data_IF_192300201065
#
_entry.id   IF_192300201065
#
_cell.length_a   1.000
_cell.length_b   1.000
_cell.length_c   1.000
_cell.angle_alpha   90.00
_cell.angle_beta   90.00
_cell.angle_gamma   90.00
#
_symmetry.space_group_name_H-M   'P 1'
#
loop_
_entity.id
_entity.type
_entity.pdbx_description
1 polymer ?
#
# COMPACT_ATOMS: atom_id res chain seq x y z
N UNK A 1 -12.72 13.07 2.45
CA UNK A 1 -11.42 12.71 2.62
C UNK A 1 -10.12 13.41 2.29
N UNK A 2 -9.90 14.18 1.09
CA UNK A 2 -8.86 14.74 0.82
C UNK A 2 -8.66 16.35 0.96
N UNK A 3 -9.70 16.82 2.17
CA UNK A 3 -9.63 18.29 3.04
C UNK A 3 -9.31 17.49 3.92
N UNK A 4 -9.36 16.29 4.77
CA UNK A 4 -8.79 15.72 6.06
C UNK A 4 -7.18 15.26 5.84
N UNK A 5 -6.66 14.31 4.95
CA UNK A 5 -5.54 14.32 4.41
C UNK A 5 -4.67 15.50 4.42
N UNK A 6 -5.14 16.54 3.84
CA UNK A 6 -4.27 18.00 3.80
C UNK A 6 -4.01 18.16 5.49
N UNK A 7 -5.44 18.36 5.88
CA UNK A 7 -5.08 19.12 7.45
C UNK A 7 -4.15 17.85 8.23
N UNK A 8 -4.18 16.89 8.23
CA UNK A 8 -3.18 16.14 8.78
C UNK A 8 -2.30 16.13 8.34
N UNK A 9 -1.56 16.52 7.00
CA UNK A 9 -0.40 16.73 6.73
C UNK A 9 0.24 18.31 7.00
N UNK A 10 -0.72 19.21 7.51
CA UNK A 10 0.04 20.10 7.84
C UNK A 10 0.55 20.10 9.29
N UNK A 11 0.29 18.68 10.19
CA UNK A 11 0.25 18.34 11.27
C UNK A 11 2.25 18.45 11.53
N UNK A 12 2.74 17.60 10.09
CA UNK A 12 3.80 17.14 9.51
C UNK A 12 4.89 18.46 9.20
N UNK A 13 4.55 19.73 9.48
CA UNK A 13 5.18 20.84 8.59
C UNK A 13 5.97 21.22 9.47
N UNK A 14 6.91 21.72 9.49
CA UNK A 14 8.09 22.62 9.78
C UNK A 14 7.56 24.09 10.15
N UNK A 15 6.57 24.45 9.69
CA UNK A 15 5.49 25.80 9.97
C UNK A 15 4.30 25.63 11.60
N UNK A 16 5.15 26.19 12.45
CA UNK A 16 4.71 26.42 14.05
C UNK A 16 3.09 26.43 13.52
N UNK A 17 3.12 27.51 12.48
CA UNK A 17 1.26 28.00 12.37
C UNK A 17 0.40 27.09 11.99
N UNK A 18 0.81 25.95 10.69
CA UNK A 18 -0.03 25.13 10.20
C UNK A 18 0.10 24.18 11.21
N UNK A 19 1.18 23.69 11.85
CA UNK A 19 1.09 22.48 13.35
C UNK A 19 -0.15 22.80 14.39
N UNK A 20 0.15 24.01 14.58
CA UNK A 20 -1.18 24.59 15.60
C UNK A 20 -2.81 24.41 15.20
N UNK A 21 -2.60 24.83 13.36
CA UNK A 21 -3.99 25.03 12.85
C UNK A 21 -3.95 23.06 12.80
N UNK A 22 -3.29 22.22 12.46
CA UNK A 22 -3.60 21.08 12.29
C UNK A 22 -4.14 20.28 13.58
N UNK A 23 -2.93 20.50 14.73
CA UNK A 23 -3.98 20.20 15.89
C UNK A 23 -5.36 20.41 16.41
N UNK A 24 -5.48 21.58 15.74
CA UNK A 24 -7.09 22.19 16.18
C UNK A 24 -8.21 21.17 15.73
N UNK A 25 -7.70 21.17 14.31
CA UNK A 25 -8.85 20.25 13.17
C UNK A 25 -8.78 18.93 13.84
N UNK A 26 -7.64 18.04 14.22
CA UNK A 26 -7.44 16.76 15.12
C UNK A 26 -8.38 16.63 16.25
N UNK A 27 -8.23 17.86 16.58
CA UNK A 27 -9.16 17.61 18.54
C UNK A 27 -10.78 17.82 18.06
N UNK A 28 -11.19 18.44 16.91
CA UNK A 28 -12.36 18.85 16.35
C UNK A 28 -13.00 17.33 15.87
N UNK A 29 -12.22 17.04 15.07
CA UNK A 29 -12.45 15.12 14.49
C UNK A 29 -12.70 14.35 15.35
N UNK A 30 -11.65 14.38 16.62
CA UNK A 30 -11.92 13.52 17.67
C UNK A 30 -13.09 13.63 18.55
N UNK A 31 -13.56 14.97 18.88
CA UNK A 31 -14.92 14.82 19.44
C UNK A 31 -15.94 14.93 18.67
N UNK A 32 -16.09 14.98 17.23
CA UNK A 32 -16.82 14.41 16.32
C UNK A 32 -17.11 13.19 16.01
N UNK A 33 -16.09 12.16 16.32
CA UNK A 33 -16.00 11.03 15.77
C UNK A 33 -15.16 9.96 16.70
N UNK A 34 -16.25 8.91 17.32
CA UNK A 34 -15.34 8.05 18.21
C UNK A 34 -14.61 6.74 17.36
N UNK A 35 -13.90 6.25 18.10
CA UNK A 35 -13.40 5.05 17.56
C UNK A 35 -14.04 4.12 17.14
N UNK A 36 -15.35 4.23 17.98
CA UNK A 36 -16.64 3.07 17.56
C UNK A 36 -17.16 3.31 16.86
N UNK A 37 -17.46 4.27 16.44
CA UNK A 37 -18.56 5.23 14.81
C UNK A 37 -17.52 4.72 13.62
N UNK A 38 -16.42 4.73 13.89
CA UNK A 38 -14.88 4.24 12.84
C UNK A 38 -15.21 2.59 12.43
N UNK A 39 -15.32 1.91 13.44
CA UNK A 39 -15.24 0.45 13.95
C UNK A 39 -16.45 -0.06 13.10
N UNK A 40 -17.48 0.67 13.28
CA UNK A 40 -18.92 0.31 12.59
C UNK A 40 -18.63 0.27 11.09
N UNK A 41 -17.92 1.55 10.17
CA UNK A 41 -17.43 1.54 9.40
C UNK A 41 -16.59 0.72 8.18
N UNK A 42 -17.48 -0.10 7.30
CA UNK A 42 -16.75 -0.73 6.44
C UNK A 42 -15.36 -0.59 5.52
N UNK A 43 -15.23 1.02 5.60
CA UNK A 43 -13.91 1.19 4.73
C UNK A 43 -12.69 0.70 5.75
N UNK A 44 -12.05 -0.18 4.88
CA UNK A 44 -10.51 -0.78 5.46
C UNK A 44 -9.48 0.14 6.02
N UNK A 45 -9.88 1.85 5.40
CA UNK A 45 -8.94 2.67 5.56
C UNK A 45 -9.23 3.23 6.94
N UNK A 46 -10.66 3.37 7.76
CA UNK A 46 -11.14 3.98 8.57
C UNK A 46 -10.32 4.51 10.13
N UNK A 47 -9.56 3.56 10.15
CA UNK A 47 -8.65 3.77 11.10
C UNK A 47 -7.39 4.54 11.18
N UNK A 48 -6.78 4.84 9.67
CA UNK A 48 -5.78 5.44 9.02
C UNK A 48 -5.74 7.02 9.50
N UNK A 49 -6.83 7.96 9.91
CA UNK A 49 -6.54 9.30 10.11
C UNK A 49 -6.23 9.00 11.42
N UNK A 50 -6.72 8.07 12.54
CA UNK A 50 -6.51 7.65 13.60
C UNK A 50 -4.86 7.48 14.17
N UNK A 51 -4.13 6.36 13.41
CA UNK A 51 -3.12 6.25 13.74
C UNK A 51 -2.18 7.65 13.13
N UNK A 52 -2.41 7.85 11.99
CA UNK A 52 -2.02 9.46 11.45
C UNK A 52 -2.06 10.89 12.67
N UNK A 53 -2.64 10.63 13.54
CA UNK A 53 -2.53 11.64 14.80
C UNK A 53 -1.94 10.89 15.73
N UNK A 54 -2.27 9.77 16.42
CA UNK A 54 -1.00 9.22 17.48
C UNK A 54 0.14 9.15 16.62
N UNK A 55 0.37 9.05 15.36
CA UNK A 55 2.26 9.20 14.76
C UNK A 55 2.78 10.34 15.09
N UNK A 56 1.83 11.65 14.39
CA UNK A 56 1.91 13.03 14.67
C UNK A 56 2.27 13.46 16.19
N UNK A 57 1.73 13.21 17.26
CA UNK A 57 1.66 13.30 18.43
C UNK A 57 3.21 12.37 19.28
N UNK A 58 3.24 11.31 18.84
CA UNK A 58 4.55 10.34 19.41
C UNK A 58 5.91 11.20 19.16
N UNK A 59 6.80 11.00 20.13
CA UNK A 59 7.98 11.25 20.00
C UNK A 59 8.85 10.66 19.03
N UNK A 60 8.37 9.19 18.37
CA UNK A 60 9.17 8.80 17.18
C UNK A 60 9.02 9.17 15.26
N UNK A 61 7.95 9.88 15.47
CA UNK A 61 7.34 10.57 14.26
C UNK A 61 7.08 11.78 14.44
N UNK A 62 6.56 12.46 15.49
CA UNK A 62 6.32 14.03 15.55
C UNK A 62 7.12 14.87 14.86
N UNK A 63 8.29 14.61 14.53
CA UNK A 63 9.41 15.53 13.87
C UNK A 63 9.17 14.87 12.39
N UNK A 64 8.69 14.22 11.89
CA UNK A 64 8.96 13.57 10.36
C UNK A 64 8.39 14.93 9.60
N UNK A 65 8.82 14.76 8.79
CA UNK A 65 8.12 15.79 7.69
C UNK A 65 7.78 15.10 6.36
N UNK A 66 6.37 15.72 6.47
CA UNK A 66 5.77 15.04 4.87
C UNK A 66 6.11 15.94 4.08
N UNK A 67 6.19 15.31 2.65
CA UNK A 67 6.09 16.16 1.62
C UNK A 67 6.00 15.37 0.02
N UNK A 68 5.82 16.22 -0.66
CA UNK A 68 5.59 15.40 -2.22
C UNK A 68 4.40 14.83 -1.84
N UNK A 69 2.99 15.00 -1.78
CA UNK A 69 2.19 14.47 -1.51
C UNK A 69 1.46 14.36 -2.60
N UNK A 70 0.97 13.40 -3.47
CA UNK A 70 0.42 13.20 -4.52
C UNK A 70 -0.88 12.39 -4.33
N UNK A 71 -2.11 12.65 -4.87
CA UNK A 71 -3.31 12.16 -4.82
C UNK A 71 -3.97 12.29 -5.94
N UNK A 72 -4.21 12.07 -7.50
CA UNK A 72 -4.69 11.55 -8.53
C UNK A 72 -5.98 10.55 -8.97
N UNK A 73 -6.96 10.53 -9.55
CA UNK A 73 -7.91 10.38 -10.05
C UNK A 73 -8.21 10.58 -11.35
N UNK A 74 -7.74 9.82 -12.54
CA UNK A 74 -8.26 10.07 -13.81
C UNK A 74 -8.93 9.07 -14.74
N UNK A 75 -10.64 9.35 -14.43
CA UNK A 75 -11.21 8.47 -14.79
C UNK A 75 -11.15 7.99 -15.98
N UNK A 76 -11.20 8.78 -17.09
CA UNK A 76 -10.96 8.29 -18.55
C UNK A 76 -9.44 7.03 -18.48
N UNK A 77 -8.50 6.86 -17.38
CA UNK A 77 -7.64 6.55 -18.04
C UNK A 77 -7.75 5.22 -16.98
N UNK A 78 -8.57 5.17 -16.41
CA UNK A 78 -9.11 4.21 -14.32
C UNK A 78 -8.32 4.42 -14.04
N UNK A 79 -7.63 5.50 -13.46
CA UNK A 79 -6.39 5.80 -12.78
C UNK A 79 -6.70 6.05 -11.65
N UNK A 80 -6.02 5.52 -10.05
CA UNK A 80 -5.98 5.44 -9.03
C UNK A 80 -4.72 5.68 -8.62
N UNK A 81 -3.84 6.63 -8.17
CA UNK A 81 -2.80 6.68 -8.02
C UNK A 81 -2.46 8.19 -6.66
N UNK A 82 -1.56 7.32 -5.55
CA UNK A 82 -1.82 8.08 -4.31
C UNK A 82 -0.41 8.08 -3.85
N UNK A 83 0.74 8.99 -3.45
CA UNK A 83 2.24 8.87 -2.20
C UNK A 83 2.22 9.77 -1.67
N UNK A 84 3.51 9.33 -0.84
CA UNK A 84 3.45 10.68 -0.01
C UNK A 84 5.27 10.29 0.08
N UNK A 85 6.07 11.55 0.48
CA UNK A 85 7.21 11.23 1.30
C UNK A 85 7.28 11.29 2.50
N UNK A 86 7.97 10.59 3.63
CA UNK A 86 8.01 11.11 4.87
C UNK A 86 9.03 11.17 4.65
N UNK A 87 10.12 12.06 5.38
CA UNK A 87 11.65 12.39 5.94
C UNK A 87 11.45 11.91 7.82
N UNK A 88 12.39 10.70 7.51
CA UNK A 88 12.73 10.27 8.75
C UNK A 88 13.65 10.76 9.83
N UNK A 89 13.77 11.24 11.04
CA UNK A 89 14.60 11.91 11.57
C UNK A 89 16.39 11.15 11.43
N UNK A 90 16.41 10.44 10.78
CA UNK A 90 17.63 9.38 10.60
C UNK A 90 18.25 10.11 9.34
N UNK A 91 17.18 10.84 8.58
CA UNK A 91 18.07 11.72 7.16
C UNK A 91 17.89 10.69 6.22
N UNK A 92 16.96 9.38 6.54
CA UNK A 92 16.24 8.46 5.36
C UNK A 92 14.66 9.03 5.12
N UNK A 93 14.08 8.83 3.90
CA UNK A 93 12.74 8.83 3.48
C UNK A 93 11.99 7.65 3.12
N UNK A 94 10.71 7.83 3.86
CA UNK A 94 10.18 6.47 3.49
C UNK A 94 8.88 7.09 2.25
N UNK A 95 8.81 6.30 1.34
CA UNK A 95 8.27 6.83 -0.08
C UNK A 95 6.39 5.50 0.19
N UNK A 96 5.78 6.37 0.65
CA UNK A 96 4.44 5.46 0.75
C UNK A 96 3.98 5.53 -0.46
N UNK A 97 3.24 4.27 -0.46
CA UNK A 97 2.06 4.17 -1.99
C UNK A 97 1.16 3.74 -1.22
N UNK A 98 -0.16 4.76 -1.71
CA UNK A 98 -1.95 4.13 -1.31
C UNK A 98 -2.02 2.95 -2.05
N UNK A 99 -2.79 1.80 -1.18
CA UNK A 99 -3.95 0.78 -1.58
C UNK A 99 -4.92 1.54 -2.56
N UNK A 100 -5.76 0.74 -2.96
CA UNK A 100 -7.01 0.76 -3.38
C UNK A 100 -8.06 1.71 -2.53
N UNK A 101 -8.72 2.48 -3.39
CA UNK A 101 -9.53 3.61 -1.93
C UNK A 101 -10.99 2.31 -2.40
N UNK A 102 -12.49 2.67 -1.85
CA UNK A 102 -13.45 2.19 -2.59
C UNK A 102 -13.97 2.23 -3.55
N UNK A 103 -13.22 2.83 -4.49
CA UNK A 103 -13.85 3.19 -5.80
C UNK A 103 -13.79 1.98 -6.83
N UNK A 104 -14.81 2.27 -7.63
CA UNK A 104 -15.07 1.19 -8.64
C UNK A 104 -13.44 1.66 -9.73
N UNK A 105 -13.23 2.61 -9.52
CA UNK A 105 -11.81 2.97 -10.53
C UNK A 105 -10.79 2.04 -9.89
N UNK A 106 -10.67 2.27 -8.68
CA UNK A 106 -9.43 1.16 -8.01
C UNK A 106 -9.55 -0.19 -8.54
N UNK A 107 -10.99 -0.93 -7.57
CA UNK A 107 -10.54 -1.66 -8.11
C UNK A 107 -10.78 -2.63 -9.47
N UNK A 108 -11.25 -2.05 -10.35
CA UNK A 108 -10.84 -2.06 -11.85
C UNK A 108 -9.50 -2.09 -11.99
N UNK A 109 -8.67 -1.15 -11.86
CA UNK A 109 -7.54 -1.51 -12.12
C UNK A 109 -6.35 -2.29 -11.35
N UNK A 110 -7.33 -2.93 -10.10
CA UNK A 110 -6.09 -3.91 -9.33
C UNK A 110 -6.50 -5.60 -9.90
N UNK A 111 -7.51 -5.56 -11.06
CA UNK A 111 -7.90 -6.30 -11.43
C UNK A 111 -7.15 -6.52 -12.63
N UNK A 112 -6.68 -5.29 -13.38
CA UNK A 112 -6.00 -5.15 -14.88
C UNK A 112 -4.49 -5.46 -14.53
N UNK A 113 -3.93 -5.10 -13.06
CA UNK A 113 -2.38 -5.78 -12.90
C UNK A 113 -2.23 -7.57 -13.41
N UNK A 114 -3.36 -8.19 -13.70
CA UNK A 114 -3.42 -9.53 -14.40
C UNK A 114 -3.38 -9.53 -15.55
N UNK A 115 -2.88 -8.70 -16.30
CA UNK A 115 -3.25 -8.74 -17.37
C UNK A 115 -2.69 -7.71 -18.16
N UNK A 116 -1.64 -6.71 -17.86
CA UNK A 116 -0.32 -5.96 -18.25
C UNK A 116 -0.06 -4.73 -16.84
N UNK A 117 0.51 -4.00 -17.62
CA UNK A 117 0.64 -2.93 -16.54
C UNK A 117 -0.41 -1.88 -16.98
N UNK A 118 -0.59 -1.40 -15.60
CA UNK A 118 -1.44 -0.52 -15.37
C UNK A 118 -0.55 0.86 -15.11
N UNK A 119 -1.95 1.82 -15.51
CA UNK A 119 -0.97 3.48 -15.47
C UNK A 119 -1.01 3.62 -13.90
N UNK A 120 -1.45 3.25 -13.03
CA UNK A 120 -0.36 3.64 -11.38
C UNK A 120 0.91 2.86 -11.12
N UNK A 121 1.07 2.00 -12.11
CA UNK A 121 2.65 1.21 -12.38
C UNK A 121 3.73 2.45 -12.75
N UNK A 122 3.08 3.20 -13.96
CA UNK A 122 3.58 3.62 -14.49
C UNK A 122 4.09 5.30 -13.38
N UNK A 123 2.89 5.68 -13.17
CA UNK A 123 2.85 6.66 -12.56
C UNK A 123 3.84 6.63 -11.24
N UNK A 124 4.11 5.53 -10.50
CA UNK A 124 4.85 4.88 -9.70
C UNK A 124 6.01 5.27 -10.05
N UNK A 125 6.37 4.72 -10.89
CA UNK A 125 8.05 5.08 -11.56
C UNK A 125 8.57 6.33 -11.92
N UNK A 126 7.74 7.38 -12.76
CA UNK A 126 7.83 8.45 -12.76
C UNK A 126 7.84 9.42 -11.60
N UNK A 127 7.11 8.98 -10.29
CA UNK A 127 6.79 9.35 -8.30
C UNK A 127 8.14 8.77 -8.52
N UNK A 128 9.21 7.95 -8.55
CA UNK A 128 10.01 7.65 -7.81
C UNK A 128 11.80 8.26 -8.98
N UNK A 129 11.85 8.35 -9.67
CA UNK A 129 12.40 9.13 -10.85
C UNK A 129 12.25 10.46 -10.00
N UNK A 130 11.15 11.31 -9.86
CA UNK A 130 10.88 12.60 -9.01
C UNK A 130 12.12 12.50 -7.83
N UNK A 131 11.54 11.56 -7.23
CA UNK A 131 12.06 11.61 -6.17
C UNK A 131 13.65 11.25 -6.15
N UNK A 132 13.99 10.80 -6.60
CA UNK A 132 15.38 10.64 -6.61
C UNK A 132 16.24 11.47 -7.40
N UNK A 133 15.64 12.62 -8.26
CA UNK A 133 16.73 13.92 -8.16
C UNK A 133 16.67 15.24 -7.79
N UNK A 134 15.40 15.05 -6.33
CA UNK A 134 15.38 15.59 -5.42
C UNK A 134 16.08 14.90 -3.97
N UNK A 135 16.31 13.50 -3.88
CA UNK A 135 16.49 13.07 -2.39
C UNK A 135 17.93 13.31 -2.35
N UNK A 136 18.68 13.36 -1.24
CA UNK A 136 19.78 13.25 -0.80
C UNK A 136 20.74 12.20 0.29
N UNK A 137 19.34 11.63 0.34
CA UNK A 137 19.33 10.42 1.57
C UNK A 137 18.82 9.19 0.87
N UNK A 138 18.94 7.79 1.64
CA UNK A 138 18.74 6.75 1.15
C UNK A 138 16.72 6.63 1.72
N UNK A 139 16.69 5.72 0.96
CA UNK A 139 15.33 5.23 0.44
C UNK A 139 14.77 4.36 1.06
N UNK A 140 13.42 4.36 2.03
CA UNK A 140 12.47 3.05 2.22
C UNK A 140 11.27 3.11 1.29
N UNK A 141 10.86 1.66 0.55
CA UNK A 141 9.87 2.31 0.10
C UNK A 141 8.95 0.95 -0.16
N UNK A 142 6.97 1.63 0.36
CA UNK A 142 6.30 0.39 0.49
C UNK A 142 4.94 1.23 0.52
N UNK A 143 4.03 0.08 1.11
CA UNK A 143 2.72 0.26 0.73
C UNK A 143 1.90 -0.87 1.05
N UNK A 144 0.55 -0.55 1.03
CA UNK A 144 -0.33 -1.82 1.38
C UNK A 144 -1.39 -2.20 0.52
N UNK A 145 -1.60 -3.27 0.29
CA UNK A 145 -2.95 -3.88 -1.00
C UNK A 145 -2.01 -3.29 -2.68
N UNK A 146 -2.65 -2.93 -3.56
CA UNK A 146 -2.08 -2.39 -4.42
C UNK A 146 -0.71 -1.30 -4.38
N UNK A 147 -0.74 -0.55 -3.16
CA UNK A 147 0.15 0.12 -2.84
C UNK A 147 1.61 -0.41 -2.95
N UNK A 148 1.50 -1.27 -2.03
CA UNK A 148 2.37 -3.40 -1.77
C UNK A 148 3.47 -2.95 -3.53
N UNK A 149 2.20 -3.54 -4.52
CA UNK A 149 2.74 -3.97 -5.77
C UNK A 149 3.36 -2.47 -6.50
N UNK A 150 2.73 -1.51 -6.45
CA UNK A 150 3.74 0.31 -6.63
C UNK A 150 4.59 0.26 -6.16
N UNK A 151 4.70 -0.28 -4.89
CA UNK A 151 6.11 0.02 -4.30
C UNK A 151 7.34 -0.66 -4.82
N UNK A 152 6.77 -2.09 -5.11
CA UNK A 152 7.77 -2.90 -6.15
C UNK A 152 7.75 -2.63 -7.59
N UNK A 153 7.09 -2.44 -8.12
CA UNK A 153 6.97 -1.95 -9.40
C UNK A 153 8.11 -0.84 -9.71
N UNK A 154 7.11 0.18 -8.79
CA UNK A 154 8.47 1.35 -9.40
C UNK A 154 9.77 1.66 -8.13
N UNK A 155 10.50 0.83 -7.44
CA UNK A 155 11.40 0.94 -7.24
C UNK A 155 12.41 -0.56 -8.17
N UNK A 156 11.59 -1.89 -8.80
CA UNK A 156 12.28 -2.22 -10.01
C UNK A 156 12.65 -1.53 -11.18
N UNK A 157 11.16 -1.06 -11.36
CA UNK A 157 11.29 -0.19 -12.72
C UNK A 157 12.19 1.24 -13.05
N UNK A 158 12.47 1.47 -11.55
CA UNK A 158 13.34 3.39 -11.85
C UNK A 158 14.65 3.29 -11.27
N UNK A 159 15.40 2.36 -12.28
CA UNK A 159 16.97 2.34 -12.22
C UNK A 159 17.81 3.13 -10.68
N UNK A 160 17.65 4.63 -11.52
CA UNK A 160 18.17 5.72 -10.91
C UNK A 160 18.32 5.67 -9.24
N UNK A 161 17.02 5.01 -8.49
CA UNK A 161 16.86 4.90 -7.61
C UNK A 161 17.60 3.36 -6.50
N UNK A 162 18.15 2.74 -7.60
CA UNK A 162 18.43 1.21 -6.79
C UNK A 162 19.75 1.56 -5.66
N UNK A 163 20.58 2.48 -6.27
CA UNK A 163 21.80 2.03 -4.78
C UNK A 163 21.11 3.28 -3.86
N UNK A 164 20.18 3.86 -3.93
CA UNK A 164 19.44 4.51 -2.87
C UNK A 164 18.53 3.91 -1.85
N UNK A 165 17.81 2.64 -2.75
CA UNK A 165 17.25 2.05 -1.48
C UNK A 165 17.45 1.13 -0.86
N UNK A 166 17.19 1.00 0.72
CA UNK A 166 17.44 0.65 1.54
C UNK A 166 16.77 -0.79 1.71
N UNK A 167 15.52 -0.77 1.99
CA UNK A 167 14.47 -1.73 1.78
C UNK A 167 12.73 -1.52 0.67
N UNK A 168 12.45 -2.51 0.03
CA UNK A 168 10.98 -2.29 -0.09
C UNK A 168 10.43 -3.18 0.47
N UNK A 169 8.73 -2.56 1.08
CA UNK A 169 7.96 -3.10 1.79
C UNK A 169 6.21 -3.67 0.68
N UNK A 170 6.14 -5.15 0.77
CA UNK A 170 4.65 -5.18 0.25
C UNK A 170 4.20 -5.47 1.37
N UNK A 171 2.96 -4.86 1.37
CA UNK A 171 1.86 -5.52 2.81
C UNK A 171 0.76 -5.97 2.55
N UNK A 172 0.60 -7.20 2.57
CA UNK A 172 -0.56 -7.74 1.15
C UNK A 172 -0.36 -7.97 0.21
N UNK A 173 0.35 -6.82 -1.34
CA UNK A 173 -0.24 -6.50 -2.09
C UNK A 173 0.34 -7.62 -3.55
N UNK A 174 -0.51 -7.64 -4.26
CA UNK A 174 -0.53 -8.57 -5.29
C UNK A 174 0.64 -8.92 -5.56
N UNK A 175 1.05 -9.81 -6.36
CA UNK A 175 2.02 -10.17 -7.52
C UNK A 175 1.75 -9.60 -8.81
N UNK A 176 3.02 -10.38 -9.37
CA UNK A 176 3.49 -9.67 -10.99
C UNK A 176 3.33 -10.87 -11.85
N UNK A 177 3.37 -10.51 -13.24
CA UNK A 177 3.61 -11.10 -14.40
C UNK A 177 5.00 -12.04 -13.95
N UNK A 178 4.95 -13.34 -14.78
CA UNK A 178 5.96 -14.21 -14.66
C UNK A 178 7.57 -13.41 -15.42
N UNK A 179 7.27 -12.77 -16.20
CA UNK A 179 7.63 -11.55 -17.26
C UNK A 179 8.51 -10.55 -16.21
N UNK A 180 7.76 -10.35 -15.69
CA UNK A 180 8.66 -9.27 -14.36
C UNK A 180 9.15 -9.96 -13.12
N UNK A 181 8.86 -10.95 -12.83
CA UNK A 181 9.97 -11.82 -11.62
C UNK A 181 11.02 -12.03 -12.23
N UNK A 182 10.67 -12.54 -13.80
CA UNK A 182 12.55 -13.34 -14.22
C UNK A 182 12.89 -12.02 -14.76
N UNK A 183 12.75 -10.99 -14.44
CA UNK A 183 13.63 -9.94 -14.85
C UNK A 183 14.77 -9.33 -14.25
N UNK A 184 16.07 -9.15 -15.28
CA UNK A 184 17.02 -9.00 -14.64
C UNK A 184 17.05 -7.95 -13.22
N UNK A 185 16.24 -7.10 -13.89
CA UNK A 185 15.98 -5.68 -12.98
C UNK A 185 15.18 -6.34 -11.25
N UNK A 186 14.49 -6.71 -11.08
CA UNK A 186 13.42 -7.85 -10.21
C UNK A 186 14.84 -8.28 -9.57
N UNK A 187 15.45 -9.43 -10.32
CA UNK A 187 16.38 -10.18 -9.54
C UNK A 187 17.30 -9.18 -8.89
N UNK A 188 17.97 -8.02 -8.88
CA UNK A 188 18.84 -6.67 -9.08
C UNK A 188 18.47 -6.29 -7.54
N UNK A 189 16.71 -6.36 -7.18
CA UNK A 189 16.04 -5.72 -6.43
C UNK A 189 15.57 -7.19 -4.82
N UNK A 190 15.50 -7.88 -5.50
CA UNK A 190 14.94 -9.45 -5.19
C UNK A 190 15.07 -8.99 -3.33
N UNK A 191 16.86 -8.76 -2.98
CA UNK A 191 17.07 -9.06 -1.74
C UNK A 191 16.62 -7.57 -0.40
N UNK A 192 16.19 -6.63 -1.55
CA UNK A 192 15.89 -5.34 -0.64
C UNK A 192 14.28 -6.04 -0.48
N UNK A 193 13.40 -6.45 -1.41
CA UNK A 193 11.95 -6.70 -1.03
C UNK A 193 11.96 -7.54 0.01
N UNK A 194 10.64 -6.90 0.93
CA UNK A 194 10.13 -7.84 2.02
C UNK A 194 8.66 -7.78 2.06
N UNK A 195 8.38 -9.42 1.94
CA UNK A 195 6.59 -9.27 1.94
C UNK A 195 6.08 -9.59 3.20
N UNK A 196 5.25 -9.14 3.48
CA UNK A 196 4.28 -9.27 5.02
C UNK A 196 2.68 -9.56 4.23
N UNK A 197 2.38 -10.49 4.68
CA UNK A 197 1.07 -11.15 4.35
C UNK A 197 0.43 -11.79 5.93
N UNK A 198 -1.05 -11.51 5.67
CA UNK A 198 -1.83 -12.47 7.03
C UNK A 198 -1.58 -13.81 6.84
N UNK A 199 -2.30 -14.49 7.41
CA UNK A 199 -2.49 -16.24 7.63
C UNK A 199 -3.26 -16.17 6.29
N UNK A 200 -4.21 -15.38 6.44
CA UNK A 200 -5.48 -15.96 5.65
C UNK A 200 -5.24 -14.65 4.16
N UNK A 201 -4.35 -14.91 3.57
CA UNK A 201 -3.55 -13.66 2.33
C UNK A 201 -4.57 -13.95 1.24
N UNK A 202 -5.87 -13.52 0.20
CA UNK A 202 -5.69 -13.88 -0.85
C UNK A 202 -5.40 -13.04 -1.88
N UNK A 203 -5.22 -11.68 -1.60
CA UNK A 203 -4.65 -10.50 -2.49
C UNK A 203 -3.26 -10.75 -2.56
N UNK A 204 -2.39 -10.88 -1.43
CA UNK A 204 -1.05 -11.33 -1.37
C UNK A 204 -0.53 -12.42 -2.05
N UNK A 205 -1.24 -13.15 -2.27
CA UNK A 205 -1.29 -14.28 -3.15
C UNK A 205 -1.90 -14.37 -4.39
N UNK A 206 -2.23 -13.42 -4.80
CA UNK A 206 -2.68 -13.30 -6.22
C UNK A 206 -0.91 -13.45 -7.51
N UNK A 207 -1.29 -13.33 -8.09
CA UNK A 207 -0.38 -13.74 -9.31
C UNK A 207 1.39 -14.30 -8.85
N UNK A 208 2.05 -13.94 -9.28
CA UNK A 208 3.51 -14.38 -9.13
C UNK A 208 4.12 -13.98 -8.54
N UNK A 209 4.72 -14.60 -7.81
CA UNK A 209 5.96 -14.17 -6.13
C UNK A 209 7.27 -14.75 -6.04
N UNK A 210 8.13 -14.75 -6.50
CA UNK A 210 9.56 -15.52 -6.10
C UNK A 210 10.12 -14.89 -4.73
N UNK A 211 9.48 -14.00 -4.25
CA UNK A 211 9.87 -13.88 -2.72
C UNK A 211 8.98 -14.52 -1.56
N UNK A 212 9.28 -15.15 -0.96
CA UNK A 212 8.76 -16.02 0.10
C UNK A 212 8.30 -14.82 1.16
N UNK A 213 6.87 -14.76 2.06
CA UNK A 213 6.20 -13.82 2.25
C UNK A 213 7.21 -14.08 3.99
N UNK A 214 6.75 -13.18 4.87
CA UNK A 214 6.67 -12.98 5.94
C UNK A 214 5.11 -13.11 6.48
N UNK A 215 4.96 -14.68 7.19
CA UNK A 215 3.58 -14.71 7.64
C UNK A 215 2.80 -13.81 8.86
N UNK A 216 1.91 -13.08 8.90
CA UNK A 216 1.69 -12.62 10.24
C UNK A 216 0.30 -13.37 10.83
N UNK A 217 -0.20 -13.08 11.84
CA UNK A 217 -1.36 -13.22 12.45
C UNK A 217 -2.21 -12.22 12.44
N UNK A 218 -3.96 -12.38 12.61
CA UNK A 218 -4.67 -11.57 12.26
C UNK A 218 -5.57 -11.87 13.50
N UNK A 219 -6.26 -10.66 14.50
CA UNK A 219 -7.20 -10.87 14.78
C UNK A 219 -8.76 -10.74 13.99
N UNK A 220 -8.59 -10.70 12.90
CA UNK A 220 -9.55 -10.60 11.69
C UNK A 220 -10.09 -12.03 11.19
N UNK A 221 -10.51 -12.43 10.77
CA UNK A 221 -11.37 -13.91 9.76
C UNK A 221 -11.13 -13.52 8.53
N UNK A 222 -11.10 -14.58 7.49
CA UNK A 222 -11.12 -14.72 6.22
C UNK A 222 -10.27 -13.23 5.11
N UNK A 223 -11.35 -12.74 4.58
CA UNK A 223 -10.74 -11.50 4.01
C UNK A 223 -10.48 -10.18 4.79
N UNK A 224 -11.28 -10.36 5.81
CA UNK A 224 -11.11 -9.09 6.77
C UNK A 224 -9.66 -9.02 7.07
N UNK A 225 -8.87 -9.92 7.35
CA UNK A 225 -7.25 -10.10 7.40
C UNK A 225 -6.27 -9.32 6.35
N UNK A 226 -7.19 -8.98 5.44
CA UNK A 226 -6.62 -7.89 4.61
C UNK A 226 -6.11 -6.83 5.13
N UNK A 227 -6.96 -6.10 6.00
CA UNK A 227 -7.38 -5.12 6.88
C UNK A 227 -5.72 -4.93 7.35
N UNK A 228 -4.58 -4.03 7.65
CA UNK A 228 -3.69 -3.92 7.95
C UNK A 228 -3.43 -3.82 9.70
N UNK A 229 -4.69 -3.04 10.19
CA UNK A 229 -4.76 -2.42 11.67
C UNK A 229 -5.53 -3.84 12.42
N UNK A 230 -5.44 -4.84 11.56
CA UNK A 230 -6.01 -6.05 12.31
C UNK A 230 -4.96 -6.97 12.60
N UNK A 231 -3.35 -6.77 12.00
CA UNK A 231 -2.28 -7.71 12.13
C UNK A 231 -1.85 -7.46 13.93
N UNK A 232 -1.42 -8.64 14.13
CA UNK A 232 -1.32 -8.91 15.40
C UNK A 232 0.54 -8.64 15.86
N UNK A 233 0.25 -7.11 16.28
CA UNK A 233 1.64 -6.86 16.87
C UNK A 233 2.08 -7.04 18.63
N UNK A 234 3.50 -7.33 18.47
CA UNK A 234 4.20 -7.95 19.81
C UNK A 234 5.31 -7.05 20.04
N UNK A 235 5.49 -6.26 20.60
CA UNK A 235 6.59 -5.53 21.07
C UNK A 235 7.03 -4.24 19.83
N UNK A 236 8.27 -4.79 19.39
CA UNK A 236 8.67 -4.39 17.99
C UNK A 236 8.40 -4.71 16.49
N UNK A 237 7.59 -5.49 16.86
CA UNK A 237 6.98 -6.48 15.23
C UNK A 237 5.80 -6.96 15.57
N UNK A 238 5.40 -7.77 14.31
CA UNK A 238 4.35 -8.59 14.10
C UNK A 238 4.39 -9.87 14.93
N UNK A 239 3.31 -10.20 15.10
CA UNK A 239 3.37 -12.02 15.85
C UNK A 239 3.25 -12.91 14.45
N UNK A 240 4.36 -13.62 14.30
CA UNK A 240 4.26 -14.46 12.89
C UNK A 240 3.82 -15.98 13.34
N UNK A 241 3.34 -16.41 11.92
CA UNK A 241 3.00 -17.76 11.27
C UNK A 241 3.77 -18.23 10.86
N UNK A 242 4.10 -19.75 10.80
CA UNK A 242 5.15 -20.67 9.90
C UNK A 242 4.62 -20.78 8.60
N UNK A 243 2.96 -20.73 8.35
CA UNK A 243 2.34 -21.08 7.25
C UNK A 243 1.19 -20.27 6.97
N UNK A 244 0.65 -20.16 5.88
CA UNK A 244 -0.79 -19.91 5.07
C UNK A 244 -1.91 -20.53 6.14
N UNK A 245 -2.99 -19.94 6.53
CA UNK A 245 -3.91 -21.25 6.69
C UNK A 245 -4.73 -21.87 5.92
N UNK A 246 -4.80 -23.58 5.91
CA UNK A 246 -5.15 -24.52 5.20
C UNK A 246 -6.73 -24.38 4.65
N UNK A 247 -7.41 -23.28 4.89
CA UNK A 247 -8.33 -22.82 4.69
C UNK A 247 -8.24 -21.87 3.29
N UNK A 248 -7.54 -21.06 3.61
CA UNK A 248 -6.56 -19.87 2.47
C UNK A 248 -6.40 -20.61 1.81
N UNK A 249 -5.13 -21.92 1.84
CA UNK A 249 -4.98 -22.65 0.63
C UNK A 249 -5.49 -23.38 -0.05
N UNK A 250 -6.67 -23.66 0.40
CA UNK A 250 -7.01 -24.59 -0.72
C UNK A 250 -8.73 -23.23 -1.17
N UNK A 251 -8.61 -22.45 -0.73
CA UNK A 251 -9.29 -21.03 -2.16
C UNK A 251 -8.66 -21.27 -2.63
N UNK A 252 -7.36 -20.33 -2.58
CA UNK A 252 -6.34 -19.58 -3.07
C UNK A 252 -6.14 -20.87 -4.34
N UNK A 253 -5.70 -22.37 -4.39
CA UNK A 253 -5.78 -22.86 -5.62
C UNK A 253 -6.89 -23.02 -6.11
N UNK A 254 -8.13 -23.30 -5.85
CA UNK A 254 -9.11 -23.19 -6.63
C UNK A 254 -9.48 -21.63 -7.08
N UNK A 255 -8.82 -20.67 -6.85
CA UNK A 255 -9.34 -19.20 -6.94
C UNK A 255 -8.35 -19.41 -8.49
N UNK A 256 -6.40 -19.90 -8.37
CA UNK A 256 -6.09 -19.62 -9.24
C UNK A 256 -6.47 -20.95 -10.33
N UNK A 257 -7.04 -21.90 -10.44
CA UNK A 257 -7.42 -22.69 -11.19
C UNK A 257 -8.81 -22.17 -12.00
N UNK A 258 -9.48 -21.57 -11.65
CA UNK A 258 -10.16 -20.60 -12.19
C UNK A 258 -9.76 -19.41 -13.22
N UNK A 259 -9.08 -18.58 -12.65
CA UNK A 259 -8.23 -17.20 -13.50
C UNK A 259 -7.48 -18.00 -14.65
N UNK A 260 -6.77 -18.81 -14.23
CA UNK A 260 -5.32 -19.48 -14.62
C UNK A 260 -6.84 -20.24 -16.21
N UNK A 261 -7.82 -20.82 -16.12
CA UNK A 261 -8.79 -21.60 -16.97
C UNK A 261 -9.22 -20.23 -17.38
N UNK A 262 -9.22 -19.03 -17.09
CA UNK A 262 -9.97 -17.97 -18.66
C UNK A 262 -8.82 -17.75 -19.21
N UNK A 263 -9.18 -17.20 -20.44
CA UNK A 263 -9.03 -15.99 -21.53
C UNK A 263 -8.82 -14.69 -20.94
N UNK A 264 -8.18 -13.82 -21.64
CA UNK A 264 -7.84 -13.04 -21.37
C UNK A 264 -9.70 -12.07 -22.03
N UNK A 265 -10.10 -12.55 -22.84
CA UNK A 265 -11.54 -11.87 -23.02
C UNK A 265 -12.32 -12.03 -21.94
N UNK A 266 -12.19 -13.58 -21.32
CA UNK A 266 -13.18 -13.90 -20.15
C UNK A 266 -12.89 -13.34 -19.20
N UNK A 267 -11.26 -12.93 -18.95
CA UNK A 267 -11.15 -11.67 -17.58
C UNK A 267 -11.48 -10.39 -18.00
N UNK A 268 -11.47 -9.99 -18.55
CA UNK A 268 -11.90 -8.66 -18.97
C UNK A 268 -13.26 -8.59 -18.94
N UNK A 269 -14.39 -9.44 -19.42
CA UNK A 269 -16.01 -9.62 -19.15
C UNK A 269 -16.01 -10.03 -17.54
N UNK A 270 -15.27 -10.75 -17.05
CA UNK A 270 -15.58 -10.68 -15.53
C UNK A 270 -15.67 -9.25 -14.64
N UNK A 271 -14.32 -8.47 -15.00
CA UNK A 271 -14.20 -7.41 -14.40
C UNK A 271 -15.43 -6.62 -14.56
N UNK A 272 -15.81 -6.04 -16.03
CA UNK A 272 -16.90 -5.32 -16.92
C UNK A 272 -18.50 -6.14 -15.93
N UNK A 273 -18.45 -7.28 -15.46
CA UNK A 273 -19.53 -7.72 -15.22
C UNK A 273 -19.75 -7.51 -13.45
N UNK A 274 -18.71 -7.88 -13.08
CA UNK A 274 -18.60 -7.62 -11.70
C UNK A 274 -18.13 -6.31 -10.79
N UNK A 275 -18.10 -5.04 -11.69
CA UNK A 275 -18.70 -3.78 -11.61
C UNK A 275 -19.37 -3.08 -12.98
N UNK A 276 -20.46 -3.78 -12.90
CA UNK A 276 -21.12 -2.93 -13.81
C UNK A 276 -22.44 -2.56 -12.94
N UNK A 277 -22.45 -2.37 -12.17
CA UNK A 277 -23.36 -1.89 -10.83
C UNK A 277 -23.17 -0.02 -10.28
#
# INVERSE_FOLDING_TARGET
PDALVSEVLALFSNDEQSKEYGLKLVKEFKKLHTIKELEADKSFIRLAPFMMFEMAESVRFGNCVIRNYVNEIVTEAEQQFSAVEIVLDDGTSYISFRGTDDTIIGWKEDFNLSTGVVPAQKRAVEYMQRISDKASGMLRVGGHSKGGNLAIYGSVMCKSVHDKILKIYSNDGPGFSKEFQESPETAEMMPKIIRIIPEYSIIGTLLEHEKQPIIVASTSRGLLQHDGFSWEVQGPGFVRRDSLNKTALRFIEILHKWIDGMDMEQKRLLIEDLFAT
#
